data_IF_941658727620
#
_entry.id   IF_941658727620
#
_cell.length_a   1.000
_cell.length_b   1.000
_cell.length_c   1.000
_cell.angle_alpha   90.00
_cell.angle_beta   90.00
_cell.angle_gamma   90.00
#
_symmetry.space_group_name_H-M   'P 1'
#
loop_
_entity.id
_entity.type
_entity.pdbx_description
1 polymer ?
#
# COMPACT_ATOMS: atom_id res chain seq x y z
N UNK A 1 15.08 -6.54 8.90
CA UNK A 1 14.03 -7.13 9.21
C UNK A 1 13.71 -8.75 8.34
N UNK A 2 14.74 -8.22 7.37
CA UNK A 2 14.62 -9.04 5.34
C UNK A 2 15.61 -10.97 6.13
N UNK A 3 15.23 -11.70 5.81
CA UNK A 3 15.71 -13.01 5.93
C UNK A 3 17.13 -13.26 4.95
N UNK A 4 17.68 -14.05 5.50
CA UNK A 4 19.37 -13.84 4.91
C UNK A 4 19.19 -14.41 3.26
N UNK A 5 18.16 -15.17 2.42
CA UNK A 5 17.93 -15.56 1.68
C UNK A 5 16.91 -14.66 0.62
N UNK A 6 16.47 -13.81 1.12
CA UNK A 6 15.81 -12.20 0.59
C UNK A 6 17.01 -11.31 0.06
N UNK A 7 17.77 -11.25 1.35
CA UNK A 7 19.02 -10.09 1.04
C UNK A 7 20.12 -10.72 -0.36
N UNK A 8 20.13 -12.26 -0.14
CA UNK A 8 21.03 -13.01 -0.70
C UNK A 8 20.76 -13.34 -2.39
N UNK A 9 19.52 -12.80 -2.90
CA UNK A 9 18.54 -13.24 -3.57
C UNK A 9 19.56 -12.82 -5.18
N UNK A 10 19.72 -13.23 -6.16
CA UNK A 10 20.44 -12.26 -7.21
C UNK A 10 19.72 -11.18 -7.60
N UNK A 11 20.45 -10.11 -7.72
CA UNK A 11 18.93 -8.94 -7.94
C UNK A 11 19.69 -8.48 -10.00
N UNK A 12 18.64 -8.83 -10.56
CA UNK A 12 18.74 -8.35 -11.86
C UNK A 12 19.44 -6.82 -11.67
N UNK A 13 20.44 -6.24 -12.43
CA UNK A 13 20.90 -5.03 -13.23
C UNK A 13 19.99 -4.22 -12.98
N UNK A 14 19.31 -4.19 -13.91
CA UNK A 14 17.92 -3.55 -14.14
C UNK A 14 17.61 -3.08 -12.79
N UNK A 15 17.54 -3.79 -11.85
CA UNK A 15 17.23 -3.20 -10.34
C UNK A 15 18.09 -2.92 -8.92
N UNK A 16 19.71 -2.77 -9.90
CA UNK A 16 20.58 -2.55 -8.49
C UNK A 16 20.42 -0.82 -8.30
N UNK A 17 19.84 -0.25 -8.72
CA UNK A 17 18.59 0.60 -8.65
C UNK A 17 17.24 0.91 -8.42
N UNK A 18 16.53 1.09 -7.06
CA UNK A 18 15.31 0.60 -6.71
C UNK A 18 14.42 2.13 -8.19
N UNK A 19 13.54 1.49 -8.86
CA UNK A 19 12.60 2.09 -9.76
C UNK A 19 11.92 3.62 -9.17
N UNK A 20 12.40 4.54 -9.82
CA UNK A 20 12.07 6.00 -9.42
C UNK A 20 10.52 6.14 -9.20
N UNK A 21 9.73 5.28 -10.15
CA UNK A 21 8.36 5.49 -9.72
C UNK A 21 8.10 4.71 -9.03
N UNK A 22 8.81 3.96 -8.27
CA UNK A 22 8.05 3.31 -6.89
C UNK A 22 7.15 4.36 -6.09
N UNK A 23 6.14 4.92 -5.85
CA UNK A 23 5.22 5.89 -5.14
C UNK A 23 5.77 5.14 -3.33
N UNK A 24 5.81 6.24 -3.05
CA UNK A 24 6.24 6.57 -1.37
C UNK A 24 4.93 6.34 -0.48
N UNK A 25 5.22 5.92 0.33
CA UNK A 25 4.26 5.40 1.51
C UNK A 25 4.31 6.08 2.82
N UNK A 26 4.18 7.00 3.74
CA UNK A 26 3.85 8.22 4.18
C UNK A 26 3.38 7.33 6.28
N UNK A 27 2.20 6.57 6.11
CA UNK A 27 1.53 5.95 7.05
C UNK A 27 -0.19 6.07 6.68
N UNK A 28 -0.05 7.16 5.90
CA UNK A 28 -1.74 8.37 5.60
C UNK A 28 -2.43 7.64 5.09
N UNK A 29 -1.84 7.04 3.44
CA UNK A 29 -2.69 6.48 2.57
C UNK A 29 -3.08 5.26 2.83
N UNK A 30 -4.29 4.58 2.13
CA UNK A 30 -4.98 3.26 2.09
C UNK A 30 -3.50 1.81 2.30
N UNK A 31 -3.27 1.29 2.80
CA UNK A 31 -2.31 0.05 2.68
C UNK A 31 -2.32 -0.66 1.65
N UNK A 32 -3.26 -1.48 1.26
CA UNK A 32 -4.11 -2.23 0.71
C UNK A 32 -3.81 -1.82 -1.01
N UNK A 33 -4.10 -0.30 -1.07
CA UNK A 33 -3.78 0.27 -2.71
C UNK A 33 -2.46 0.74 -2.96
N UNK A 34 -1.62 0.67 -1.77
CA UNK A 34 -0.53 1.05 -2.22
C UNK A 34 0.53 -0.12 -2.54
N UNK A 35 0.25 -1.27 -1.87
CA UNK A 35 0.60 -2.34 -2.23
C UNK A 35 0.03 -3.11 -3.73
N UNK A 36 -1.33 -2.72 -3.81
CA UNK A 36 -1.83 -2.91 -5.03
C UNK A 36 -1.18 -2.41 -5.86
N UNK A 37 -1.05 -1.01 -5.90
CA UNK A 37 0.13 -0.35 -6.76
C UNK A 37 1.44 -1.28 -7.37
N UNK A 38 2.43 -1.38 -6.02
CA UNK A 38 3.51 -1.65 -6.34
C UNK A 38 3.14 -3.41 -7.20
N UNK A 39 2.44 -4.10 -6.73
CA UNK A 39 2.15 -5.71 -7.27
C UNK A 39 2.06 -5.56 -8.74
N UNK A 40 0.91 -4.61 -9.21
CA UNK A 40 0.97 -3.86 -10.45
C UNK A 40 2.09 -3.34 -11.08
N UNK A 41 3.01 -2.70 -10.66
CA UNK A 41 4.32 -2.00 -11.37
C UNK A 41 5.41 -3.05 -11.19
N UNK A 42 5.51 -3.85 -10.34
CA UNK A 42 6.62 -5.00 -10.02
C UNK A 42 6.06 -5.99 -10.68
N UNK A 43 5.08 -6.58 -11.18
CA UNK A 43 4.59 -7.68 -12.13
C UNK A 43 4.38 -7.75 -13.73
N UNK A 44 4.26 -6.19 -13.68
CA UNK A 44 4.73 -6.06 -15.05
C UNK A 44 6.11 -6.18 -15.63
N UNK A 45 7.15 -5.97 -14.49
CA UNK A 45 8.15 -5.93 -14.78
C UNK A 45 8.82 -7.56 -14.41
N UNK A 46 8.10 -8.22 -14.19
CA UNK A 46 8.45 -10.12 -13.38
C UNK A 46 9.51 -9.99 -12.43
N UNK A 47 8.89 -9.16 -11.31
CA UNK A 47 10.00 -9.06 -10.49
C UNK A 47 9.31 -10.08 -9.37
N UNK A 48 10.48 -11.34 -8.98
CA UNK A 48 9.97 -12.03 -8.03
C UNK A 48 10.06 -11.85 -6.69
N UNK A 49 8.75 -12.21 -5.97
CA UNK A 49 8.75 -12.04 -4.71
C UNK A 49 9.67 -11.39 -3.56
N UNK A 50 10.79 -12.23 -3.42
CA UNK A 50 12.27 -11.85 -2.82
C UNK A 50 12.55 -10.22 -2.82
N UNK A 51 12.73 -9.91 -4.41
CA UNK A 51 13.19 -8.74 -5.19
C UNK A 51 12.22 -7.71 -4.44
N UNK A 52 10.77 -7.90 -4.61
CA UNK A 52 9.73 -7.31 -4.08
C UNK A 52 9.79 -6.61 -2.65
N UNK A 53 10.44 -8.21 -1.46
CA UNK A 53 10.63 -7.58 -0.03
C UNK A 53 11.32 -6.50 -0.13
N UNK A 54 12.67 -6.33 -1.05
CA UNK A 54 13.89 -5.34 -1.15
C UNK A 54 12.87 -4.23 -1.84
N UNK A 55 12.83 -4.09 -2.48
CA UNK A 55 12.05 -2.44 -2.99
C UNK A 55 11.30 -2.05 -2.16
N UNK A 56 10.40 -3.15 -1.49
CA UNK A 56 8.90 -2.52 -0.71
C UNK A 56 9.81 -1.28 0.14
N UNK A 57 11.06 -1.86 1.11
CA UNK A 57 11.63 -1.23 1.84
C UNK A 57 11.89 0.39 1.95
N UNK A 58 12.24 0.31 -0.16
CA UNK A 58 12.38 1.68 -0.26
C UNK A 58 11.47 2.55 -0.45
N UNK A 59 10.03 2.49 -0.20
CA UNK A 59 8.96 2.85 -0.26
C UNK A 59 8.48 3.48 0.69
N UNK A 60 8.87 3.15 1.58
CA UNK A 60 8.60 3.47 3.19
C UNK A 60 9.45 4.53 3.69
N UNK A 61 8.45 5.32 4.36
CA UNK A 61 9.14 6.83 4.65
C UNK A 61 8.12 7.26 6.02
N UNK A 62 8.62 8.01 6.81
CA UNK A 62 8.62 8.73 8.17
C UNK A 62 7.96 7.16 9.17
N UNK A 63 7.20 7.96 9.54
CA UNK A 63 6.44 6.79 10.84
C UNK A 63 6.67 4.74 10.09
N UNK A 64 6.17 4.85 9.40
CA UNK A 64 6.23 3.38 8.24
C UNK A 64 7.93 2.91 8.16
N UNK A 65 8.97 3.81 7.54
CA UNK A 65 10.46 3.65 7.79
C UNK A 65 10.62 2.89 9.53
N UNK A 66 10.00 3.75 10.23
CA UNK A 66 10.38 3.25 11.93
C UNK A 66 9.48 2.11 12.35
N UNK A 67 8.44 1.63 11.99
CA UNK A 67 8.08 0.06 11.79
C UNK A 67 8.74 -0.62 11.43
N UNK A 68 9.23 -0.33 10.03
CA UNK A 68 10.07 -1.48 9.19
C UNK A 68 11.60 -1.84 10.11
N UNK A 69 12.05 -0.98 10.95
CA UNK A 69 13.17 -0.86 11.52
C UNK A 69 12.65 -1.59 12.73
N UNK A 70 11.77 -1.68 13.50
CA UNK A 70 11.42 -2.52 14.51
C UNK A 70 11.24 -3.97 13.93
N UNK A 71 11.19 -3.95 13.28
CA UNK A 71 10.89 -5.27 12.84
C UNK A 71 11.78 -6.05 13.41
N UNK A 72 11.72 -7.81 13.89
CA UNK A 72 13.15 -8.46 14.24
C UNK A 72 13.92 -8.53 13.11
N UNK A 73 15.27 -8.72 13.05
CA UNK A 73 16.05 -9.57 11.84
C UNK A 73 15.79 -10.64 11.75
N UNK A 74 15.79 -11.04 10.49
CA UNK A 74 15.22 -12.06 9.22
C UNK A 74 13.97 -12.09 9.91
N UNK A 75 13.11 -11.85 10.03
CA UNK A 75 11.62 -12.32 10.33
C UNK A 75 10.97 -12.60 9.08
N UNK A 76 10.94 -11.53 8.11
CA UNK A 76 10.73 -11.71 6.74
C UNK A 76 11.06 -12.74 5.78
N UNK A 77 10.26 -13.42 5.37
CA UNK A 77 10.70 -15.03 4.14
C UNK A 77 10.20 -14.55 3.14
N UNK A 78 8.85 -13.75 2.88
CA UNK A 78 8.06 -13.86 1.36
C UNK A 78 7.67 -12.64 1.72
N UNK A 79 7.31 -12.07 0.49
CA UNK A 79 6.51 -10.49 -0.45
C UNK A 79 5.21 -10.80 0.63
N UNK A 80 4.03 -12.21 0.88
CA UNK A 80 3.06 -12.34 1.14
C UNK A 80 3.07 -12.04 2.44
N UNK A 81 4.40 -12.36 3.43
CA UNK A 81 4.22 -12.10 4.85
C UNK A 81 4.36 -10.96 4.74
N UNK A 82 4.88 -10.17 4.39
CA UNK A 82 5.34 -9.11 4.60
C UNK A 82 4.27 -7.81 3.91
N UNK A 83 3.50 -8.46 3.20
CA UNK A 83 2.34 -7.36 2.35
C UNK A 83 1.23 -7.41 3.79
N UNK A 84 1.15 -8.53 4.24
CA UNK A 84 0.41 -9.30 5.51
C UNK A 84 0.31 -8.76 6.82
N UNK A 85 2.01 -8.24 6.77
CA UNK A 85 2.30 -8.06 7.94
C UNK A 85 2.00 -5.98 8.11
N UNK A 86 2.32 -5.46 6.88
CA UNK A 86 1.99 -4.39 6.44
C UNK A 86 0.79 -3.52 6.82
N UNK A 87 -0.04 -4.73 5.82
CA UNK A 87 -1.71 -4.27 6.18
C UNK A 87 -1.88 -4.36 7.74
N UNK A 88 -1.89 -5.49 8.37
CA UNK A 88 -2.29 -5.26 9.74
C UNK A 88 -1.86 -4.31 10.45
N UNK A 89 -0.43 -3.98 10.21
CA UNK A 89 -0.59 -2.88 11.20
C UNK A 89 -0.54 -1.36 10.64
N UNK A 90 -1.10 -1.14 9.64
CA UNK A 90 -1.32 0.12 9.33
C UNK A 90 -2.84 -0.28 8.77
N UNK A 91 -3.92 -1.35 9.37
CA UNK A 91 -5.18 -1.18 9.31
C UNK A 91 -6.38 0.36 9.67
N UNK A 92 -6.00 0.56 10.63
CA UNK A 92 -6.79 2.08 11.24
C UNK A 92 -6.32 3.11 9.71
N UNK A 93 -5.51 3.30 8.79
CA UNK A 93 -5.32 3.48 7.87
C UNK A 93 -6.18 3.42 6.93
N UNK A 94 -6.57 2.36 6.62
CA UNK A 94 -7.31 1.46 5.44
C UNK A 94 -8.73 2.12 5.24
N UNK A 95 -8.96 2.46 4.01
CA UNK A 95 -10.19 3.17 3.53
C UNK A 95 -11.58 2.51 3.96
N UNK A 96 -12.06 3.07 3.76
CA UNK A 96 -13.51 2.09 4.46
C UNK A 96 -14.69 1.42 3.53
N UNK A 97 -14.63 0.31 3.55
CA UNK A 97 -15.33 -0.71 2.22
C UNK A 97 -16.74 0.41 1.66
N UNK A 98 -16.68 0.75 0.38
CA UNK A 98 -17.56 1.29 -0.16
C UNK A 98 -18.59 0.52 -0.76
N UNK A 99 -19.51 0.73 0.57
CA UNK A 99 -20.81 -0.46 0.97
C UNK A 99 -22.13 0.52 0.40
N UNK A 100 -22.99 0.02 0.21
CA UNK A 100 -24.32 0.38 -0.21
C UNK A 100 -25.11 1.22 1.20
N UNK A 101 -24.27 0.39 2.75
CA UNK A 101 -24.93 1.31 3.74
C UNK A 101 -23.77 2.50 3.45
N UNK A 102 -22.30 2.92 3.43
CA UNK A 102 -21.51 3.96 3.42
C UNK A 102 -21.86 4.78 2.47
N UNK A 103 -23.25 4.32 1.00
CA UNK A 103 -23.55 5.00 0.20
C UNK A 103 -25.32 6.06 1.07
N UNK A 104 -25.61 4.89 1.53
CA UNK A 104 -26.71 5.04 2.69
C UNK A 104 -26.79 6.88 3.31
N UNK A 105 -25.57 6.71 4.03
CA UNK A 105 -24.86 7.58 4.84
C UNK A 105 -24.99 9.05 3.80
N UNK A 106 -24.50 8.87 3.03
CA UNK A 106 -24.88 10.45 2.04
C UNK A 106 -25.61 10.97 2.03
N UNK A 107 -26.80 11.41 2.95
CA UNK A 107 -27.83 12.02 2.50
C UNK A 107 -27.53 13.91 2.11
N UNK A 108 -28.42 13.78 1.27
CA UNK A 108 -28.47 15.82 1.05
C UNK A 108 -28.69 16.47 1.99
N UNK A 109 -27.47 17.45 2.37
CA UNK A 109 -28.26 18.27 3.56
C UNK A 109 -29.66 19.82 3.25
N UNK A 110 -29.74 19.43 4.38
CA UNK A 110 -31.20 20.89 4.47
C UNK A 110 -30.79 22.33 3.67
N UNK A 111 -29.38 22.13 3.16
CA UNK A 111 -28.63 23.74 3.05
C UNK A 111 -28.07 23.39 1.46
N UNK A 112 -28.09 22.22 1.25
CA UNK A 112 -26.60 21.67 0.03
C UNK A 112 -27.80 22.04 -1.20
N UNK A 113 -26.83 22.12 -2.34
CA UNK A 113 -27.81 22.33 -3.37
C UNK A 113 -27.71 20.86 -4.14
N UNK A 114 -28.48 20.39 -4.76
CA UNK A 114 -28.72 18.77 -5.32
C UNK A 114 -27.13 18.85 -6.38
N UNK A 115 -26.59 19.65 -6.50
CA UNK A 115 -25.74 19.75 -7.37
C UNK A 115 -24.04 19.18 -6.38
N UNK A 116 -23.99 19.83 -5.38
CA UNK A 116 -23.33 19.84 -4.42
C UNK A 116 -23.26 18.09 -3.68
N UNK A 117 -24.66 17.79 -3.64
CA UNK A 117 -24.83 16.03 -2.91
C UNK A 117 -24.08 15.11 -3.91
N UNK A 118 -25.06 15.32 -5.42
CA UNK A 118 -24.59 14.67 -6.12
C UNK A 118 -23.14 14.50 -6.97
N UNK A 119 -22.20 15.75 -6.54
CA UNK A 119 -21.06 15.12 -6.65
C UNK A 119 -20.50 14.77 -5.12
N UNK A 120 -20.50 14.83 -4.13
CA UNK A 120 -20.30 14.09 -3.18
C UNK A 120 -21.06 12.54 -3.05
N UNK A 121 -22.11 12.10 -4.04
CA UNK A 121 -22.58 11.01 -3.99
C UNK A 121 -21.63 10.07 -5.00
N UNK A 122 -21.64 10.86 -6.09
CA UNK A 122 -20.90 9.88 -7.40
C UNK A 122 -19.74 9.40 -6.50
N UNK A 123 -19.14 10.77 -6.24
CA UNK A 123 -17.03 10.56 -5.74
C UNK A 123 -17.10 9.18 -4.73
N UNK A 124 -18.01 9.12 -3.71
CA UNK A 124 -18.03 7.92 -2.97
C UNK A 124 -18.56 6.71 -3.56
N UNK A 125 -19.06 6.95 -4.90
CA UNK A 125 -20.43 5.79 -5.58
C UNK A 125 -19.08 5.48 -6.72
N UNK A 126 -18.58 5.99 -7.04
CA UNK A 126 -17.73 5.86 -8.47
C UNK A 126 -16.10 5.81 -8.75
N UNK A 127 -15.49 6.06 -7.35
CA UNK A 127 -13.86 5.53 -7.46
C UNK A 127 -13.76 4.46 -6.27
#
# INVERSE_FOLDING_TARGET
>A
PLSWEILNAPLPAILEKPPSNLGKYDGQGDPDEHISDLDVQLDYRQVRGHIKCRLFSTTLTKRTLDWYKALPPGSIHSWTQLSKQFREYFTASKKPPKTVATLETIVQGDNESLRAYLERFNKEAVQ
#
